data_IF_507862793831
#
_entry.id   IF_507862793831
#
_cell.length_a   1.000
_cell.length_b   1.000
_cell.length_c   1.000
_cell.angle_alpha   90.00
_cell.angle_beta   90.00
_cell.angle_gamma   90.00
#
_symmetry.space_group_name_H-M   'P 1'
#
loop_
_entity.id
_entity.type
_entity.pdbx_description
1 polymer ?
#
# COMPACT_ATOMS: atom_id res chain seq x y z
N UNK A 1 -8.60 11.87 -18.27
CA UNK A 1 -7.68 10.01 -17.57
C UNK A 1 -6.40 9.90 -18.20
N UNK A 2 -5.47 9.57 -18.23
CA UNK A 2 -4.46 9.29 -18.47
C UNK A 2 -3.67 7.99 -18.18
N UNK A 3 -3.51 6.76 -18.78
CA UNK A 3 -3.25 5.64 -18.62
C UNK A 3 -1.82 5.77 -18.61
N UNK A 4 -0.77 5.52 -17.12
CA UNK A 4 0.45 5.19 -17.18
C UNK A 4 1.12 4.25 -16.88
N UNK A 5 1.97 3.48 -17.45
CA UNK A 5 2.85 2.40 -16.86
C UNK A 5 3.94 2.94 -15.96
N UNK A 6 3.69 2.18 -14.46
CA UNK A 6 4.38 2.64 -13.51
C UNK A 6 4.89 1.43 -12.65
N UNK A 7 5.97 0.86 -12.31
CA UNK A 7 6.41 -0.14 -11.73
C UNK A 7 6.20 -0.17 -10.32
N UNK A 8 5.68 -1.68 -9.73
CA UNK A 8 5.06 -1.86 -8.39
C UNK A 8 6.44 -1.48 -7.41
N UNK A 9 8.02 -1.48 -7.85
CA UNK A 9 8.89 -1.06 -7.13
C UNK A 9 8.54 0.59 -6.76
N UNK A 10 8.41 1.32 -7.67
CA UNK A 10 8.16 3.30 -7.97
C UNK A 10 7.55 3.47 -7.09
N UNK A 11 6.06 2.57 -7.19
CA UNK A 11 5.04 2.74 -6.29
C UNK A 11 5.12 2.98 -5.07
N UNK A 12 5.55 1.51 -4.32
CA UNK A 12 5.62 1.14 -2.98
C UNK A 12 6.96 1.92 -2.60
N UNK A 13 7.81 2.59 -3.31
CA UNK A 13 9.01 3.95 -2.82
C UNK A 13 7.95 4.43 -2.50
N UNK A 14 6.59 5.22 -3.36
CA UNK A 14 6.14 7.02 -3.34
C UNK A 14 5.11 6.47 -1.31
N UNK A 15 4.92 5.19 -1.30
CA UNK A 15 4.19 5.25 -0.36
C UNK A 15 5.42 5.12 1.07
N UNK A 16 6.68 4.64 0.87
CA UNK A 16 7.61 4.81 1.95
C UNK A 16 7.74 6.25 2.06
N UNK A 17 8.03 7.10 0.98
CA UNK A 17 8.69 8.22 1.11
C UNK A 17 7.49 9.16 1.91
N UNK A 18 5.78 8.42 1.75
CA UNK A 18 5.12 9.56 2.06
C UNK A 18 4.26 10.62 1.27
N UNK A 19 4.89 9.98 -0.20
CA UNK A 19 4.19 10.99 -1.50
C UNK A 19 2.87 10.39 -1.69
N UNK A 20 3.01 8.77 -1.30
CA UNK A 20 1.40 8.47 -1.76
C UNK A 20 0.44 7.95 -0.23
N UNK A 21 -0.47 8.80 -0.54
CA UNK A 21 -1.76 9.41 0.62
C UNK A 21 -2.94 8.60 0.35
N UNK A 22 -3.57 8.29 1.22
CA UNK A 22 -5.10 7.96 1.20
C UNK A 22 -6.01 8.80 1.79
N UNK A 23 -7.24 8.80 1.19
CA UNK A 23 -8.27 9.49 1.81
C UNK A 23 -9.00 9.12 2.82
N UNK A 24 -9.20 10.04 3.69
CA UNK A 24 -10.49 9.19 4.59
C UNK A 24 -11.57 8.41 4.17
N UNK A 25 -11.96 8.92 3.33
CA UNK A 25 -13.23 8.35 2.82
C UNK A 25 -13.06 6.91 2.35
N UNK A 26 -11.85 6.16 2.12
CA UNK A 26 -11.59 4.91 2.00
C UNK A 26 -11.41 4.05 3.54
N UNK A 27 -12.20 2.79 2.99
CA UNK A 27 -12.23 1.68 4.65
C UNK A 27 -10.74 1.60 4.83
N UNK A 28 -10.90 0.74 6.35
CA UNK A 28 -9.19 0.02 6.85
C UNK A 28 -9.24 -0.86 5.65
N UNK A 29 -7.49 -1.23 5.69
CA UNK A 29 -7.04 -2.58 5.62
C UNK A 29 -7.73 -3.55 6.01
N UNK A 30 -8.56 -4.63 5.26
CA UNK A 30 -9.84 -5.67 5.64
C UNK A 30 -8.79 -6.92 4.89
N UNK A 31 -8.22 -7.22 4.71
CA UNK A 31 -7.32 -8.20 3.77
C UNK A 31 -6.83 -9.29 4.49
N UNK A 32 -7.14 -10.36 4.05
CA UNK A 32 -6.65 -11.60 5.40
C UNK A 32 -5.03 -11.92 4.73
N UNK A 33 -4.01 -12.59 5.55
CA UNK A 33 -2.80 -13.14 5.09
C UNK A 33 -3.19 -13.72 3.51
N UNK A 34 -4.23 -15.04 3.30
CA UNK A 34 -4.34 -15.92 2.19
C UNK A 34 -4.90 -14.84 0.95
N UNK A 35 -5.49 -13.46 1.15
CA UNK A 35 -5.75 -12.74 0.31
C UNK A 35 -4.30 -12.13 -0.50
N UNK A 36 -3.58 -12.14 0.74
CA UNK A 36 -2.23 -10.94 0.26
C UNK A 36 -1.68 -12.36 -0.49
N UNK A 37 -1.29 -13.34 0.19
CA UNK A 37 -0.86 -14.73 -0.59
C UNK A 37 -1.18 -14.83 -2.07
N UNK A 38 -2.46 -14.87 -2.57
CA UNK A 38 -2.67 -15.19 -3.64
C UNK A 38 -2.77 -13.86 -4.86
N UNK A 39 -2.91 -12.28 -4.36
CA UNK A 39 -2.41 -11.40 -5.23
C UNK A 39 -0.88 -11.94 -5.64
N UNK A 40 0.15 -12.27 -4.60
CA UNK A 40 1.28 -12.58 -5.09
C UNK A 40 1.53 -13.17 -5.79
N UNK A 41 0.50 -14.17 -5.81
CA UNK A 41 0.88 -15.37 -6.53
C UNK A 41 0.23 -15.20 -8.21
N UNK A 42 -0.76 -14.31 -8.01
CA UNK A 42 -1.11 -13.86 -9.18
C UNK A 42 0.30 -13.37 -10.47
N UNK A 43 0.45 -12.24 -9.50
CA UNK A 43 1.70 -11.29 -9.83
C UNK A 43 2.84 -12.64 -10.47
N UNK A 44 3.08 -13.32 -9.50
CA UNK A 44 4.59 -14.70 -10.11
C UNK A 44 3.93 -15.14 -11.31
N UNK A 45 2.80 -15.34 -11.44
CA UNK A 45 1.96 -15.90 -12.68
C UNK A 45 2.01 -15.08 -14.21
N UNK A 46 2.09 -13.39 -13.81
CA UNK A 46 2.01 -12.60 -14.64
C UNK A 46 0.44 -12.40 -14.70
N UNK A 47 -0.23 -12.96 -13.93
CA UNK A 47 -1.97 -12.17 -14.36
C UNK A 47 -2.24 -10.91 -13.66
N UNK A 48 -2.68 -9.62 -14.28
CA UNK A 48 -3.05 -8.79 -14.66
C UNK A 48 -3.43 -8.68 -13.19
N UNK A 49 -3.20 -7.92 -11.93
CA UNK A 49 -3.65 -7.74 -11.18
C UNK A 49 -4.81 -5.88 -10.70
N UNK A 50 -5.68 -6.09 -12.09
CA UNK A 50 -6.27 -4.97 -12.77
C UNK A 50 -5.42 -3.42 -11.92
N UNK A 51 -6.09 -2.39 -12.47
CA UNK A 51 -5.67 -0.95 -12.67
C UNK A 51 -6.00 -0.53 -11.33
N UNK A 52 -4.86 0.71 -10.91
CA UNK A 52 -4.83 1.65 -9.64
C UNK A 52 -5.14 2.75 -10.36
N UNK A 53 -5.73 3.42 -9.27
CA UNK A 53 -6.50 4.80 -9.77
C UNK A 53 -5.49 5.95 -8.95
N UNK A 54 -4.93 6.94 -8.99
CA UNK A 54 -4.18 8.19 -8.37
C UNK A 54 -4.96 8.92 -9.09
N UNK A 55 -4.93 10.87 -7.86
CA UNK A 55 -5.00 11.43 -8.20
C UNK A 55 -3.89 12.58 -7.55
N UNK A 56 -3.58 13.09 -8.86
CA UNK A 56 -2.23 14.03 -8.52
C UNK A 56 -2.48 15.19 -8.17
N UNK A 57 -2.49 15.41 -6.70
CA UNK A 57 -2.53 16.75 -6.11
C UNK A 57 -1.35 17.81 -5.80
N UNK A 58 -1.59 19.12 -6.65
CA UNK A 58 -0.21 19.88 -6.37
C UNK A 58 -0.90 21.21 -4.76
N UNK A 59 -1.50 20.91 -4.20
CA UNK A 59 -2.13 21.80 -3.54
C UNK A 59 -2.91 21.34 -2.91
N UNK A 60 -2.89 20.65 -1.77
CA UNK A 60 -3.94 19.85 -0.97
C UNK A 60 -4.60 20.93 0.21
N UNK A 61 -5.77 21.13 0.09
CA UNK A 61 -6.58 21.88 1.18
C UNK A 61 -7.03 21.06 1.82
N UNK A 62 -6.71 20.80 3.46
CA UNK A 62 -7.33 20.20 4.34
C UNK A 62 -8.29 21.09 5.04
N UNK A 63 -9.23 22.19 4.74
CA UNK A 63 -10.64 22.18 5.03
C UNK A 63 -11.80 21.37 4.67
N UNK A 64 -11.38 20.58 3.60
CA UNK A 64 -12.52 20.05 3.25
C UNK A 64 -12.56 18.35 3.08
N UNK A 65 -11.30 17.39 3.27
CA UNK A 65 -10.94 16.18 3.65
C UNK A 65 -9.58 16.18 4.60
N UNK A 66 -9.95 14.79 5.28
CA UNK A 66 -8.78 13.75 5.91
C UNK A 66 -8.27 13.04 5.35
N UNK A 67 -7.28 13.12 5.25
CA UNK A 67 -5.75 12.24 4.77
C UNK A 67 -5.07 11.31 5.89
N UNK A 68 -5.05 10.02 5.29
CA UNK A 68 -4.04 8.83 6.40
C UNK A 68 -2.84 8.87 5.85
N UNK A 69 -1.64 8.25 6.31
CA UNK A 69 -0.59 7.37 5.45
C UNK A 69 -0.92 5.79 5.54
N UNK A 70 -0.37 5.01 4.50
CA UNK A 70 -0.72 3.61 4.66
C UNK A 70 -0.22 2.91 5.95
N UNK A 71 -0.78 2.02 6.07
CA UNK A 71 -0.16 1.01 7.25
C UNK A 71 1.45 1.00 7.58
N UNK A 72 1.57 0.81 8.91
CA UNK A 72 3.28 0.56 9.02
C UNK A 72 3.01 -1.40 8.09
N UNK A 73 4.46 -1.32 7.87
CA UNK A 73 4.65 -2.45 6.95
C UNK A 73 4.37 -3.66 7.96
N UNK A 74 5.24 -3.98 8.88
CA UNK A 74 4.62 -4.24 9.89
C UNK A 74 3.11 -4.26 10.84
N UNK A 75 2.05 -5.40 9.75
CA UNK A 75 0.76 -5.33 10.11
C UNK A 75 0.75 -6.20 11.66
N UNK A 76 -0.14 -5.54 11.92
CA UNK A 76 -0.89 -6.79 13.27
C UNK A 76 -2.44 -6.48 13.16
N UNK A 77 -3.38 -7.77 12.66
CA UNK A 77 -4.97 -7.92 12.18
C UNK A 77 -5.60 -7.64 13.88
N UNK A 78 -6.19 -6.69 13.57
CA UNK A 78 -6.91 -5.86 14.72
C UNK A 78 -6.10 -4.51 15.78
N UNK A 79 -4.87 -4.48 15.29
CA UNK A 79 -4.09 -3.22 16.52
C UNK A 79 -3.42 -2.68 15.11
N UNK A 80 -3.15 -2.92 13.99
CA UNK A 80 -2.51 -1.73 13.07
C UNK A 80 -3.81 -0.87 12.92
N UNK A 81 -3.85 0.76 13.22
CA UNK A 81 -4.89 1.71 12.51
C UNK A 81 -3.65 2.76 11.51
N UNK A 82 -4.76 3.66 10.11
CA UNK A 82 -3.80 4.29 9.73
C UNK A 82 -3.32 5.45 10.43
N UNK A 83 -2.67 6.36 10.43
CA UNK A 83 -2.03 7.47 11.34
C UNK A 83 -2.78 8.62 10.22
N UNK A 84 -3.40 9.03 10.63
CA UNK A 84 -3.72 10.67 10.00
C UNK A 84 -2.30 11.63 9.41
N UNK A 85 -2.15 11.60 8.21
CA UNK A 85 -1.74 12.45 8.16
C UNK A 85 -2.30 14.29 7.56
N UNK A 86 -0.77 14.96 8.59
CA UNK A 86 -1.16 16.35 8.81
C UNK A 86 -0.59 17.02 7.09
N UNK A 87 -1.47 17.48 6.61
CA UNK A 87 -1.01 18.35 5.21
C UNK A 87 -0.03 19.38 5.54
N UNK A 88 0.77 20.11 4.88
CA UNK A 88 1.66 21.11 4.99
C UNK A 88 1.05 22.17 3.71
N UNK A 89 1.32 22.97 4.04
CA UNK A 89 1.45 24.05 2.63
C UNK A 89 2.46 23.41 1.45
N UNK A 90 1.31 23.53 0.18
CA UNK A 90 2.31 23.64 -0.98
C UNK A 90 2.65 21.51 -0.83
N UNK A 91 2.05 21.05 -0.26
CA UNK A 91 2.42 19.86 -0.18
C UNK A 91 2.05 19.43 -1.65
N UNK A 92 2.62 18.88 -2.85
CA UNK A 92 2.33 17.55 -3.57
C UNK A 92 2.31 16.28 -2.96
N UNK A 93 1.28 15.77 -3.49
CA UNK A 93 0.82 14.04 -2.63
C UNK A 93 0.18 13.62 -4.18
N UNK A 94 0.20 12.17 -4.59
CA UNK A 94 -0.53 11.49 -5.02
C UNK A 94 -1.51 10.96 -3.97
N UNK A 95 -2.90 10.68 -4.50
CA UNK A 95 -4.25 10.17 -3.68
C UNK A 95 -4.34 9.09 -4.36
N UNK A 96 -4.45 7.90 -3.24
CA UNK A 96 -5.06 6.58 -4.22
C UNK A 96 -6.79 6.42 -3.91
N UNK A 97 -7.33 6.47 -5.32
CA UNK A 97 -8.52 6.54 -5.12
C UNK A 97 -9.06 5.33 -5.55
N UNK A 98 -8.07 4.08 -6.48
CA UNK A 98 -8.52 2.80 -6.13
C UNK A 98 -7.29 2.12 -6.25
N UNK A 99 -7.62 0.91 -5.61
CA UNK A 99 -6.82 -0.41 -5.24
C UNK A 99 -5.84 -0.08 -4.18
N UNK A 100 -6.07 0.29 -2.87
CA UNK A 100 -5.73 0.63 -1.37
C UNK A 100 -5.80 -0.65 -0.77
N UNK A 101 -6.40 -1.77 -0.95
CA UNK A 101 -5.94 -3.02 -0.49
C UNK A 101 -4.74 -4.03 -1.09
N UNK A 102 -5.03 -3.39 -2.10
CA UNK A 102 -3.74 -4.42 -3.26
C UNK A 102 -2.97 -3.68 -2.69
N UNK A 103 -2.42 -2.25 -2.85
CA UNK A 103 -0.96 -1.39 -2.46
C UNK A 103 -0.68 -1.86 -1.25
N UNK A 104 -1.56 -1.92 -0.10
CA UNK A 104 -1.42 -1.97 1.38
C UNK A 104 -0.90 -3.32 1.09
N UNK A 105 -1.49 -4.35 0.67
CA UNK A 105 -0.74 -6.01 0.39
C UNK A 105 0.50 -6.24 0.32
N UNK A 106 0.72 -5.45 -0.91
CA UNK A 106 2.21 -5.14 -1.43
C UNK A 106 3.39 -5.12 -0.48
N UNK A 107 2.97 -3.51 -0.07
CA UNK A 107 3.57 -2.93 1.12
C UNK A 107 3.85 -3.70 2.24
N UNK A 108 2.85 -4.63 2.49
CA UNK A 108 3.13 -5.38 4.03
C UNK A 108 3.99 -6.44 3.46
N UNK A 109 3.89 -7.28 2.44
CA UNK A 109 4.47 -8.13 2.08
C UNK A 109 5.75 -8.02 1.31
N UNK A 110 6.03 -6.75 1.25
CA UNK A 110 7.55 -6.26 0.70
C UNK A 110 8.72 -5.96 1.53
N UNK A 111 7.94 -5.32 2.56
CA UNK A 111 8.49 -4.50 3.27
C UNK A 111 8.50 -4.72 4.97
N UNK A 112 7.56 -5.58 4.88
CA UNK A 112 7.39 -5.97 6.83
C UNK A 112 6.59 -7.55 6.87
N UNK A 113 6.24 -7.66 7.72
CA UNK A 113 5.32 -8.83 7.90
C UNK A 113 3.67 -8.84 8.22
N UNK A 114 2.97 -9.83 8.56
CA UNK A 114 1.47 -9.81 8.64
C UNK A 114 1.55 -11.08 9.91
N UNK A 115 0.87 -10.05 11.15
CA UNK A 115 0.52 -10.81 12.41
C UNK A 115 -0.95 -11.40 12.66
N UNK A 116 -1.57 -12.37 12.54
CA UNK A 116 -2.74 -12.60 12.56
C UNK A 116 -3.17 -12.62 14.37
N UNK A 117 -4.81 -12.34 14.25
CA UNK A 117 -4.79 -12.43 15.89
C UNK A 117 -5.32 -13.69 16.30
N UNK A 118 -5.21 -15.00 15.85
CA UNK A 118 -5.49 -16.41 15.81
C UNK A 118 -4.00 -16.75 16.02
N UNK A 119 -2.91 -16.13 15.63
CA UNK A 119 -1.52 -16.95 15.62
C UNK A 119 -0.80 -16.11 16.76
N UNK A 120 -0.81 -16.02 18.14
CA UNK A 120 0.21 -15.61 19.07
C UNK A 120 1.41 -15.94 19.00
N UNK A 121 1.98 -17.68 17.88
CA UNK A 121 3.08 -18.10 17.42
C UNK A 121 3.86 -18.36 16.23
N UNK A 122 3.28 -17.47 15.43
CA UNK A 122 4.19 -17.63 14.12
C UNK A 122 4.08 -16.26 13.31
N UNK A 123 5.40 -15.83 14.26
CA UNK A 123 6.25 -14.49 13.30
C UNK A 123 5.85 -15.06 11.81
N UNK A 124 6.12 -14.59 10.97
CA UNK A 124 6.28 -14.83 9.31
C UNK A 124 7.48 -13.62 8.95
N UNK A 125 8.34 -13.87 9.93
CA UNK A 125 9.61 -13.07 8.95
C UNK A 125 9.86 -13.39 7.42
N UNK A 126 9.30 -12.81 6.33
CA UNK A 126 10.16 -12.93 5.25
C UNK A 126 11.31 -12.39 5.41
N UNK A 127 12.51 -13.30 5.32
CA UNK A 127 13.98 -12.91 5.30
C UNK A 127 14.22 -11.58 4.40
N UNK A 128 14.43 -10.49 4.57
CA UNK A 128 15.11 -9.59 3.81
C UNK A 128 15.95 -10.23 2.62
N UNK A 129 15.81 -10.91 1.92
CA UNK A 129 16.98 -11.45 0.97
C UNK A 129 17.44 -9.86 0.09
N UNK A 130 18.30 -9.15 0.46
CA UNK A 130 19.10 -8.14 -0.51
C UNK A 130 19.07 -7.98 -2.42
N UNK A 131 18.09 -9.32 -2.69
CA UNK A 131 18.29 -9.80 -4.18
C UNK A 131 16.99 -9.53 -4.71
N UNK A 132 17.23 -8.79 -5.43
CA UNK A 132 16.34 -8.10 -6.55
C UNK A 132 15.09 -8.92 -6.92
N UNK A 133 14.21 -8.76 -6.30
CA UNK A 133 12.84 -9.48 -6.67
C UNK A 133 12.41 -8.15 -7.50
N UNK A 134 12.58 -8.53 -9.12
CA UNK A 134 12.58 -7.37 -10.01
C UNK A 134 11.11 -7.71 -10.58
N UNK A 135 9.95 -7.56 -9.87
CA UNK A 135 8.88 -7.39 -10.32
C UNK A 135 8.83 -6.47 -11.37
N UNK A 136 8.36 -6.86 -12.48
CA UNK A 136 8.19 -6.19 -14.24
C UNK A 136 6.86 -6.70 -14.26
N UNK A 137 6.21 -5.45 -14.31
CA UNK A 137 4.37 -6.02 -15.05
C UNK A 137 5.02 -5.42 -16.42
N UNK A 138 4.81 -6.42 -16.95
CA UNK A 138 4.51 -6.33 -18.51
C UNK A 138 3.21 -6.04 -18.91
#
# INVERSE_FOLDING_TARGET
MQFTNKGIRTVLKDIESGHLILPALQREFVWKRRDIENLFDSLLQGFPINTLMFWNVNDIKTETMEFYRFLDADYKEGASTNQIYSVRDNDRKTIVIDGQQRLTSLWIAVYGSYTSEKGKNKMYHQQRTTNDVVFVAQ
#
